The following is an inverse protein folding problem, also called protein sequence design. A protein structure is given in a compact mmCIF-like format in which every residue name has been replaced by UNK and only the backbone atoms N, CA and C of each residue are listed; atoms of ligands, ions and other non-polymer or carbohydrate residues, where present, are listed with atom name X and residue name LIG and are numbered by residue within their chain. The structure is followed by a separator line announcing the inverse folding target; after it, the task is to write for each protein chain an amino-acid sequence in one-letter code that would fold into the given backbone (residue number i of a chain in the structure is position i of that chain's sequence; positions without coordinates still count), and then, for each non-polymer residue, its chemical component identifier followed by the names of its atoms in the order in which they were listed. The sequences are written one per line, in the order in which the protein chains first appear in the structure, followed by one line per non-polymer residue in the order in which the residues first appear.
data_IF_472881622897
#
_entry.id   IF_472881622897
#
_cell.length_a   1.000
_cell.length_b   1.000
_cell.length_c   1.000
_cell.angle_alpha   90.00
_cell.angle_beta   90.00
_cell.angle_gamma   90.00
#
_symmetry.space_group_name_H-M   'P 1'
#
loop_
_entity.id
_entity.type
_entity.pdbx_description
1 polymer ?
#
# COMPACT_ATOMS: atom_id res chain seq x y z
N UNK A 1 10.56 -13.63 -15.81
CA UNK A 1 11.56 -13.03 -14.48
C UNK A 1 10.38 -12.18 -13.91
N UNK A 2 9.50 -11.18 -13.95
CA UNK A 2 8.56 -10.59 -13.40
C UNK A 2 7.65 -11.48 -12.59
N UNK A 3 6.94 -12.72 -13.53
CA UNK A 3 5.97 -13.47 -13.12
C UNK A 3 7.09 -13.98 -11.46
N UNK A 4 8.15 -14.58 -12.09
CA UNK A 4 8.61 -14.93 -10.72
C UNK A 4 9.04 -14.38 -9.58
N UNK A 5 9.37 -13.12 -9.70
CA UNK A 5 9.17 -12.25 -8.85
C UNK A 5 7.97 -12.14 -7.68
N UNK A 6 7.25 -11.46 -8.73
CA UNK A 6 5.60 -11.47 -8.48
C UNK A 6 5.71 -13.11 -7.68
N UNK A 7 5.48 -13.83 -8.00
CA UNK A 7 5.41 -15.75 -6.92
C UNK A 7 6.12 -15.37 -5.86
N UNK A 8 7.45 -14.62 -5.89
CA UNK A 8 8.23 -15.04 -4.42
C UNK A 8 7.64 -14.01 -3.57
N UNK A 9 7.73 -12.29 -4.21
CA UNK A 9 7.13 -11.44 -3.12
C UNK A 9 5.98 -11.92 -2.10
N UNK A 10 4.58 -13.11 -3.56
CA UNK A 10 3.81 -13.78 -2.39
C UNK A 10 4.38 -13.94 -1.52
N UNK A 11 4.98 -15.75 -1.81
CA UNK A 11 5.34 -16.65 -0.61
C UNK A 11 6.09 -15.49 0.53
N UNK A 12 6.76 -14.63 0.77
CA UNK A 12 7.56 -13.88 0.75
C UNK A 12 6.89 -13.51 2.13
N UNK A 13 5.33 -13.26 1.87
CA UNK A 13 4.36 -12.65 2.62
C UNK A 13 3.20 -13.37 3.10
N UNK A 14 3.66 -14.65 3.22
CA UNK A 14 2.51 -15.27 3.32
C UNK A 14 0.83 -15.95 2.59
N UNK A 15 1.21 -15.14 0.87
CA UNK A 15 -0.21 -15.10 0.43
C UNK A 15 -0.08 -15.72 -0.18
N UNK A 16 0.08 -17.05 -0.58
CA UNK A 16 -0.34 -18.51 -1.00
C UNK A 16 -1.31 -18.30 -2.08
N UNK A 17 -1.33 -19.48 -3.01
CA UNK A 17 -2.14 -19.24 -4.58
C UNK A 17 -3.96 -18.70 -3.98
N UNK A 18 -4.74 -19.08 -2.91
CA UNK A 18 -5.85 -19.27 -2.14
C UNK A 18 -6.05 -17.87 -1.82
N UNK A 19 -4.83 -17.39 -1.51
CA UNK A 19 -4.97 -15.75 -0.22
C UNK A 19 -5.22 -15.13 -1.17
N UNK A 20 -6.57 -14.15 -0.75
CA UNK A 20 -7.26 -13.75 -1.07
C UNK A 20 -7.05 -12.00 -0.63
N UNK A 21 -5.91 -11.62 0.50
CA UNK A 21 -5.62 -10.65 0.74
C UNK A 21 -5.16 -9.62 0.20
N UNK A 22 -5.86 -8.07 0.31
CA UNK A 22 -5.62 -7.26 -0.72
C UNK A 22 -4.47 -6.26 -0.28
N UNK A 23 -3.94 -5.99 -1.84
CA UNK A 23 -2.88 -5.96 -1.68
C UNK A 23 -2.50 -4.53 -2.81
N UNK A 24 -1.03 -3.92 -2.86
CA UNK A 24 -0.92 -2.81 -3.84
C UNK A 24 0.48 -3.17 -4.69
N UNK A 25 0.21 -3.79 -5.78
CA UNK A 25 1.67 -3.74 -6.32
C UNK A 25 1.55 -2.97 -7.04
N UNK A 26 3.75 -2.57 -6.75
CA UNK A 26 4.39 -1.34 -7.96
C UNK A 26 5.53 -2.44 -8.30
N UNK A 27 5.68 -2.11 -9.90
CA UNK A 27 6.34 -2.54 -10.58
C UNK A 27 6.84 -1.99 -11.33
N UNK A 28 8.49 -1.96 -11.72
CA UNK A 28 8.96 -1.02 -12.58
C UNK A 28 9.72 -2.28 -13.51
N UNK A 29 10.76 -1.47 -14.19
CA UNK A 29 11.54 -1.87 -15.27
C UNK A 29 12.85 -3.02 -14.20
N UNK A 30 13.00 -2.31 -12.82
CA UNK A 30 14.27 -2.60 -12.42
C UNK A 30 13.95 -2.78 -10.97
N UNK A 31 12.64 -2.83 -10.45
CA UNK A 31 12.03 -3.49 -9.31
C UNK A 31 10.39 -3.70 -9.22
N UNK A 32 10.37 -4.66 -8.05
CA UNK A 32 8.90 -4.81 -7.72
C UNK A 32 8.50 -5.13 -6.28
N UNK A 33 7.48 -4.29 -5.82
CA UNK A 33 7.17 -3.69 -3.93
C UNK A 33 5.63 -4.73 -4.23
N UNK A 34 5.14 -5.18 -3.31
CA UNK A 34 3.95 -6.01 -2.49
C UNK A 34 4.11 -5.53 -1.15
N UNK A 35 2.78 -4.39 -1.31
CA UNK A 35 2.55 -4.64 -0.02
C UNK A 35 0.71 -4.63 0.31
N UNK A 36 0.88 -5.39 1.66
CA UNK A 36 -0.61 -6.15 1.99
C UNK A 36 -1.58 -4.93 2.54
N UNK A 37 -2.46 -4.59 2.17
CA UNK A 37 -3.67 -3.51 2.82
C UNK A 37 -4.33 -4.11 3.42
N UNK A 38 -4.94 -3.28 4.66
CA UNK A 38 -5.48 -3.76 5.50
C UNK A 38 -6.86 -2.74 5.82
N UNK A 39 -6.64 -1.51 4.87
CA UNK A 39 -7.84 -0.76 4.62
C UNK A 39 -7.53 -0.08 3.28
N UNK A 40 -8.75 0.62 2.56
CA UNK A 40 -8.47 1.34 1.19
C UNK A 40 -7.89 2.73 1.76
N UNK A 41 -8.55 3.17 3.39
CA UNK A 41 -8.21 4.58 3.55
C UNK A 41 -8.05 5.17 4.87
N UNK A 42 -7.62 6.08 5.06
CA UNK A 42 -7.17 6.62 6.72
C UNK A 42 -7.57 8.17 6.39
N UNK A 43 -7.96 8.60 7.34
CA UNK A 43 -8.45 9.94 7.78
C UNK A 43 -8.98 10.70 6.08
N UNK A 44 -9.85 9.93 5.70
CA UNK A 44 -10.86 10.35 4.47
C UNK A 44 -9.74 10.44 3.21
N UNK A 45 -8.33 10.16 3.53
CA UNK A 45 -7.47 9.81 2.28
C UNK A 45 -7.36 8.51 1.82
N UNK A 46 -7.62 8.31 0.74
CA UNK A 46 -7.54 7.07 -0.12
C UNK A 46 -5.95 6.59 -0.19
N UNK A 47 -5.28 5.47 -0.19
CA UNK A 47 -4.03 5.47 -0.16
C UNK A 47 -4.19 3.75 -1.13
N UNK A 48 -3.75 4.25 -2.65
CA UNK A 48 -3.39 3.10 -3.16
C UNK A 48 -1.76 2.99 -3.49
N UNK A 49 -1.33 2.23 -4.85
CA UNK A 49 0.01 1.63 -4.67
C UNK A 49 1.27 2.87 -4.95
N UNK A 50 0.57 4.11 -5.76
CA UNK A 50 1.27 5.08 -5.36
C UNK A 50 1.65 6.12 -4.72
N UNK A 51 0.56 5.87 -3.69
CA UNK A 51 1.14 6.21 -2.30
C UNK A 51 1.98 5.79 -1.79
N UNK A 52 2.00 4.80 -1.99
CA UNK A 52 3.45 4.04 -1.21
C UNK A 52 4.78 4.01 -2.06
N UNK A 53 4.72 4.90 -3.27
CA UNK A 53 5.09 5.41 -3.75
C UNK A 53 5.96 7.00 -4.00
N UNK A 54 5.18 7.78 -2.20
CA UNK A 54 5.18 8.71 -2.07
C UNK A 54 4.39 9.73 -2.85
N UNK A 55 3.49 9.35 -3.52
CA UNK A 55 2.37 10.40 -3.89
C UNK A 55 0.82 10.26 -3.42
N UNK A 56 0.54 10.98 -2.56
CA UNK A 56 -0.28 11.25 -1.60
C UNK A 56 -1.42 12.08 -2.37
N UNK A 57 -2.81 11.58 -3.20
CA UNK A 57 -3.82 12.66 -3.74
C UNK A 57 -4.89 13.18 -2.19
N UNK A 58 -4.21 14.36 -1.77
CA UNK A 58 -5.24 14.89 -0.74
C UNK A 58 -6.26 15.65 -0.98
N UNK A 59 -7.59 15.88 -1.18
CA UNK A 59 -8.73 16.10 -1.63
C UNK A 59 -9.37 17.92 -1.24
N UNK A 60 -8.60 17.94 0.25
CA UNK A 60 -9.73 19.00 1.28
C UNK A 60 -8.02 19.56 1.96
N UNK A 61 -8.17 20.73 2.64
CA UNK A 61 -7.77 21.90 3.43
C UNK A 61 -7.56 21.07 4.56
N UNK A 62 -8.38 20.40 5.09
CA UNK A 62 -9.11 19.70 6.34
C UNK A 62 -8.12 18.43 6.58
N UNK A 63 -8.03 17.54 5.18
CA UNK A 63 -7.58 16.19 5.09
C UNK A 63 -5.73 16.69 4.80
N UNK A 64 -4.83 17.90 3.90
CA UNK A 64 -3.66 17.69 4.24
C UNK A 64 -3.28 18.24 5.64
N UNK A 65 -3.99 18.89 6.31
CA UNK A 65 -3.83 19.33 7.68
C UNK A 65 -3.76 17.81 8.94
N UNK A 66 -4.94 17.02 8.40
CA UNK A 66 -4.55 15.83 9.17
C UNK A 66 -3.65 14.98 8.70
N UNK A 67 -3.33 14.79 7.58
CA UNK A 67 -1.87 13.90 6.93
C UNK A 67 -0.59 14.60 7.56
N UNK A 68 -0.29 15.93 7.46
CA UNK A 68 0.39 16.55 7.78
C UNK A 68 0.93 16.73 9.34
N UNK A 69 -0.20 16.94 9.80
CA UNK A 69 0.08 16.19 11.59
C UNK A 69 0.12 14.95 12.11
N UNK A 70 -0.55 13.74 11.28
CA UNK A 70 -0.29 12.31 11.02
C UNK A 70 1.79 12.15 10.77
N UNK A 71 1.87 12.44 9.55
CA UNK A 71 2.84 12.14 8.85
C UNK A 71 2.20 10.84 8.00
N UNK A 72 3.14 11.43 6.41
CA UNK A 72 2.75 10.24 5.68
C UNK A 72 3.21 8.65 5.54
N UNK A 73 4.31 8.29 6.22
CA UNK A 73 4.79 7.10 6.86
C UNK A 73 3.81 6.84 7.55
N UNK A 74 3.70 7.68 8.61
CA UNK A 74 2.35 7.04 9.30
C UNK A 74 0.58 6.82 8.92
N UNK A 75 0.43 7.65 7.68
CA UNK A 75 -0.48 7.43 7.31
C UNK A 75 -0.33 6.11 6.04
N UNK A 76 0.57 5.73 5.73
CA UNK A 76 1.37 4.50 4.94
C UNK A 76 1.17 3.40 6.03
N UNK A 77 1.31 3.50 7.44
CA UNK A 77 0.96 2.22 8.42
C UNK A 77 0.07 1.93 8.47
N UNK A 78 -0.94 2.99 8.30
CA UNK A 78 -2.22 2.95 8.92
C UNK A 78 -3.24 1.55 8.27
N UNK A 79 -2.75 1.99 6.60
CA UNK A 79 -3.41 1.21 6.07
C UNK A 79 -2.79 -0.35 5.12
N UNK A 80 -1.46 -0.01 5.79
CA UNK A 80 -0.58 -1.53 5.54
C UNK A 80 -1.08 -2.74 6.21
N UNK A 81 -0.57 -3.89 5.96
CA UNK A 81 -0.93 -4.90 6.90
C UNK A 81 -1.71 -5.86 6.14
N UNK A 82 -2.05 -7.23 7.27
CA UNK A 82 -2.82 -7.97 6.77
C UNK A 82 -3.87 -7.79 7.49
N UNK A 83 -5.35 -7.66 6.93
CA UNK A 83 -6.61 -7.68 7.78
C UNK A 83 -6.71 -8.33 9.02
N UNK A 84 -7.31 -8.50 10.07
CA UNK A 84 -7.15 -9.18 11.04
C UNK A 84 -8.30 -10.72 10.65
#
# INVERSE_FOLDING_TARGET
RMLAAYRLLRTALGLGDASRVPYNLLATRDWMMLVPRSRAEHLGVNVNALGFAGSLLVRTPEQFDAVAALGPLELLRQVAGVAP
#
